data_IF_036541176049
#
_entry.id   IF_036541176049
#
_cell.length_a   1.000
_cell.length_b   1.000
_cell.length_c   1.000
_cell.angle_alpha   90.00
_cell.angle_beta   90.00
_cell.angle_gamma   90.00
#
_symmetry.space_group_name_H-M   'P 1'
#
loop_
_entity.id
_entity.type
_entity.pdbx_description
1 polymer ?
#
# COMPACT_ATOMS: atom_id res chain seq x y z
N UNK A 1 4.49 -27.32 -27.66
CA UNK A 1 5.95 -26.68 -26.93
C UNK A 1 5.42 -25.57 -25.70
N UNK A 2 6.17 -25.81 -24.32
CA UNK A 2 5.74 -24.96 -23.55
C UNK A 2 7.19 -24.04 -23.60
N UNK A 3 6.94 -22.75 -23.76
CA UNK A 3 8.11 -21.34 -23.69
C UNK A 3 8.24 -21.59 -22.08
N UNK A 4 9.06 -21.14 -21.45
CA UNK A 4 9.16 -20.24 -20.26
C UNK A 4 10.31 -19.36 -19.99
N UNK A 5 10.28 -18.34 -18.97
CA UNK A 5 11.20 -16.71 -19.53
C UNK A 5 12.29 -17.16 -19.09
N UNK A 6 13.23 -16.87 -19.85
CA UNK A 6 14.72 -16.49 -19.42
C UNK A 6 15.34 -16.26 -18.16
N UNK A 7 14.84 -15.21 -17.55
CA UNK A 7 14.98 -15.18 -15.79
C UNK A 7 14.85 -16.30 -15.04
N UNK A 8 15.97 -16.72 -14.32
CA UNK A 8 15.66 -17.74 -12.99
C UNK A 8 14.08 -17.22 -12.34
N UNK A 9 14.01 -18.48 -12.17
CA UNK A 9 12.69 -18.74 -11.12
C UNK A 9 12.90 -17.81 -9.69
N UNK A 10 11.98 -17.29 -9.05
CA UNK A 10 12.01 -16.42 -7.75
C UNK A 10 11.02 -17.00 -7.40
N UNK A 11 11.17 -17.18 -5.33
CA UNK A 11 10.18 -17.55 -4.64
C UNK A 11 9.41 -15.90 -4.61
N UNK A 12 8.09 -16.70 -5.09
CA UNK A 12 7.49 -15.79 -4.42
C UNK A 12 6.33 -15.70 -2.86
N UNK A 13 6.69 -14.39 -1.84
CA UNK A 13 6.24 -14.70 -0.40
C UNK A 13 5.27 -14.96 -0.68
N UNK A 14 4.78 -16.30 0.52
CA UNK A 14 3.15 -16.28 0.84
C UNK A 14 2.92 -14.78 1.76
N UNK A 15 2.68 -14.17 1.14
CA UNK A 15 2.70 -12.63 1.87
C UNK A 15 1.19 -11.67 1.56
N UNK A 16 0.59 -11.35 2.05
CA UNK A 16 -0.68 -10.06 1.98
C UNK A 16 0.34 -8.40 1.38
N UNK A 17 -0.22 -8.36 -0.05
CA UNK A 17 0.40 -7.03 -0.99
C UNK A 17 1.14 -6.11 -0.19
N UNK A 18 -0.06 -5.89 1.04
CA UNK A 18 0.66 -4.49 2.01
C UNK A 18 1.40 -5.04 3.08
N UNK A 19 1.38 -6.55 3.58
CA UNK A 19 2.92 -7.00 4.56
C UNK A 19 4.24 -6.98 3.36
N UNK A 20 4.11 -7.33 1.65
CA UNK A 20 5.01 -7.11 1.45
C UNK A 20 5.40 -5.91 1.11
N UNK A 21 4.54 -5.16 0.93
CA UNK A 21 5.31 -3.68 0.00
C UNK A 21 5.58 -2.63 1.30
N UNK A 22 5.18 -2.94 2.62
CA UNK A 22 5.75 -2.23 3.78
C UNK A 22 6.85 -3.54 4.98
N UNK A 23 7.20 -4.27 4.01
CA UNK A 23 8.23 -5.19 4.74
C UNK A 23 9.38 -4.25 5.03
N UNK A 24 9.65 -3.38 4.20
CA UNK A 24 10.80 -2.74 3.72
C UNK A 24 11.91 -3.29 3.93
N UNK A 25 12.51 -4.37 2.70
CA UNK A 25 14.00 -5.05 3.26
C UNK A 25 14.86 -4.05 2.39
N UNK A 26 14.56 -3.79 1.28
CA UNK A 26 15.79 -2.19 1.13
C UNK A 26 15.99 -0.59 1.97
N UNK A 27 15.49 -1.02 2.94
CA UNK A 27 15.67 -0.08 3.95
C UNK A 27 15.52 1.47 3.89
N UNK A 28 14.53 1.51 2.79
CA UNK A 28 13.86 3.17 2.72
C UNK A 28 13.43 4.26 4.13
N UNK A 29 14.57 4.77 3.98
CA UNK A 29 14.04 5.68 5.11
C UNK A 29 12.54 5.95 5.51
N UNK A 30 12.25 6.49 6.74
CA UNK A 30 10.75 6.84 6.97
C UNK A 30 10.65 7.93 6.33
N UNK A 31 11.18 8.92 6.37
CA UNK A 31 11.28 10.25 6.34
C UNK A 31 11.75 10.57 4.30
N UNK A 32 11.79 9.33 3.58
CA UNK A 32 12.07 9.32 2.23
C UNK A 32 10.80 9.49 1.55
N UNK A 33 10.38 10.79 0.56
CA UNK A 33 9.08 10.73 -0.24
C UNK A 33 9.16 9.29 -1.07
N UNK A 34 8.06 8.99 -1.03
CA UNK A 34 7.64 7.76 -1.90
C UNK A 34 6.48 7.97 -2.53
N UNK A 35 5.64 9.01 -2.58
CA UNK A 35 4.72 9.54 -3.12
C UNK A 35 4.87 11.20 -3.29
N UNK A 36 4.69 11.68 -4.37
CA UNK A 36 4.87 13.19 -4.59
C UNK A 36 4.04 13.64 -5.96
N UNK A 37 2.93 14.57 -5.36
CA UNK A 37 2.18 15.20 -6.53
C UNK A 37 3.12 16.49 -6.96
N UNK A 38 2.97 16.09 -8.37
CA UNK A 38 3.65 16.73 -9.50
C UNK A 38 2.80 18.40 -9.34
N UNK A 39 1.93 18.62 -9.14
CA UNK A 39 1.33 19.48 -9.30
C UNK A 39 1.50 21.21 -7.87
N UNK A 40 1.35 20.19 -6.71
CA UNK A 40 1.36 20.77 -5.40
C UNK A 40 2.74 20.93 -4.60
N UNK A 41 3.57 19.84 -5.12
CA UNK A 41 4.71 19.49 -4.62
C UNK A 41 4.47 18.88 -2.88
N UNK A 42 3.34 18.45 -2.80
CA UNK A 42 3.14 17.70 -1.43
C UNK A 42 3.35 16.19 -1.35
N UNK A 43 4.42 15.83 -0.27
CA UNK A 43 4.84 14.69 -0.39
C UNK A 43 4.56 13.50 0.79
N UNK A 44 4.41 12.49 0.55
CA UNK A 44 4.20 11.09 1.38
C UNK A 44 5.20 10.85 1.56
N UNK A 45 5.43 10.61 3.14
CA UNK A 45 6.76 9.88 2.95
C UNK A 45 6.71 8.46 3.35
N UNK A 46 7.55 7.64 3.65
CA UNK A 46 7.43 6.53 3.33
C UNK A 46 7.01 5.76 4.89
N UNK A 47 7.52 6.72 5.87
CA UNK A 47 6.94 6.29 7.46
C UNK A 47 5.89 6.90 7.38
N UNK A 48 5.17 7.87 6.61
CA UNK A 48 3.39 8.67 7.23
C UNK A 48 2.65 7.57 6.03
N UNK A 49 3.27 7.30 4.76
CA UNK A 49 2.15 6.39 4.09
C UNK A 49 1.85 4.65 4.97
N UNK A 50 2.76 4.75 5.73
CA UNK A 50 2.79 3.15 6.44
C UNK A 50 2.50 3.79 7.76
N UNK A 51 2.48 4.62 8.81
CA UNK A 51 1.58 4.92 9.48
C UNK A 51 0.19 5.08 9.22
N UNK A 52 -0.61 6.12 8.30
CA UNK A 52 -1.01 6.35 7.96
C UNK A 52 -2.39 5.52 7.35
N UNK A 53 -1.89 4.65 6.63
CA UNK A 53 -2.61 3.30 5.96
C UNK A 53 -3.08 2.21 7.15
N UNK A 54 -2.77 1.81 8.23
CA UNK A 54 -2.62 1.20 9.59
C UNK A 54 -3.68 1.89 10.09
N UNK A 55 -3.60 2.90 10.49
CA UNK A 55 -4.59 3.94 11.21
C UNK A 55 -5.83 4.19 10.38
N UNK A 56 -6.05 4.05 9.26
CA UNK A 56 -7.23 3.80 8.20
C UNK A 56 -7.81 2.34 8.69
N UNK A 57 -6.90 1.78 8.04
CA UNK A 57 -7.37 0.21 8.73
C UNK A 57 -7.68 -0.42 9.61
N UNK A 58 -6.67 0.42 10.84
CA UNK A 58 -7.88 0.27 12.24
C UNK A 58 -9.28 1.02 12.37
N UNK A 59 -9.25 2.15 11.71
CA UNK A 59 -10.91 2.55 11.53
C UNK A 59 -11.63 2.41 10.85
N UNK A 60 -11.18 1.46 10.07
CA UNK A 60 -12.13 0.58 9.28
C UNK A 60 -12.50 -0.83 9.62
N UNK A 61 -11.57 -1.33 10.14
CA UNK A 61 -11.96 -2.72 11.12
C UNK A 61 -13.04 -2.52 12.19
N UNK A 62 -12.39 -1.28 13.61
CA UNK A 62 -13.01 -1.06 14.42
C UNK A 62 -13.84 -0.22 14.67
N UNK A 63 -14.09 0.61 13.35
CA UNK A 63 -15.98 1.81 13.58
C UNK A 63 -16.48 1.59 12.57
N UNK A 64 -16.34 0.54 11.48
CA UNK A 64 -17.36 -0.20 10.49
C UNK A 64 -17.37 -0.85 10.27
N UNK A 65 -16.55 -1.79 11.13
CA UNK A 65 -16.73 -3.68 11.17
C UNK A 65 -16.23 -3.77 9.68
N UNK A 66 -15.99 -3.42 8.98
CA UNK A 66 -15.59 -3.72 8.09
C UNK A 66 -14.51 -5.53 8.00
N UNK A 67 -14.97 -6.30 7.12
CA UNK A 67 -14.46 -7.54 7.16
C UNK A 67 -13.98 -8.07 5.99
N UNK A 68 -12.88 -9.12 5.98
CA UNK A 68 -12.74 -10.12 4.99
C UNK A 68 -13.66 -10.55 4.27
N UNK A 69 -13.48 -10.22 2.62
CA UNK A 69 -14.99 -10.35 1.68
C UNK A 69 -15.74 -8.77 1.65
N UNK A 70 -15.76 -8.13 2.16
CA UNK A 70 -16.22 -6.73 1.93
C UNK A 70 -15.57 -6.17 1.19
N UNK A 71 -16.25 -5.24 0.18
CA UNK A 71 -15.95 -5.00 -1.21
C UNK A 71 -16.09 -3.17 -0.44
N UNK A 72 -15.15 -2.63 -0.88
CA UNK A 72 -15.10 -1.26 -0.71
C UNK A 72 -14.81 -0.22 -2.14
N UNK A 73 -15.31 0.31 -2.95
CA UNK A 73 -15.21 1.66 -4.21
C UNK A 73 -14.10 2.90 -3.29
N UNK A 74 -13.34 2.92 -4.18
CA UNK A 74 -12.74 4.43 -3.67
C UNK A 74 -12.42 4.69 -5.40
N UNK A 75 -13.50 6.33 -5.49
CA UNK A 75 -13.72 7.18 -6.03
C UNK A 75 -12.78 8.40 -5.97
N UNK A 76 -12.15 8.41 -6.84
CA UNK A 76 -10.43 9.63 -6.44
C UNK A 76 -9.81 9.65 -7.52
N UNK A 77 -9.89 11.22 -8.08
CA UNK A 77 -8.94 11.93 -8.94
C UNK A 77 -7.71 10.92 -8.83
N UNK A 78 -6.33 11.72 -9.72
CA UNK A 78 -4.98 11.61 -9.04
C UNK A 78 -4.67 12.03 -8.01
N UNK A 79 -4.79 11.50 -6.73
CA UNK A 79 -4.04 12.25 -5.62
C UNK A 79 -3.49 11.89 -4.72
N UNK A 80 -2.31 12.97 -3.78
CA UNK A 80 -1.51 12.25 -3.10
C UNK A 80 -2.32 10.99 -1.78
N UNK A 81 -3.40 11.60 -1.20
CA UNK A 81 -4.04 10.52 -0.21
C UNK A 81 -4.65 9.16 -0.83
N UNK A 82 -4.82 9.09 -2.15
CA UNK A 82 -5.18 7.94 -2.74
C UNK A 82 -4.22 6.75 -2.10
N UNK A 83 -2.81 6.72 -2.29
CA UNK A 83 -1.93 6.14 -1.59
C UNK A 83 -2.59 5.54 -0.41
N UNK A 84 -2.72 6.34 0.78
CA UNK A 84 -3.09 5.96 2.11
C UNK A 84 -4.33 5.26 2.10
N UNK A 85 -5.82 5.84 1.57
CA UNK A 85 -6.67 4.53 1.54
C UNK A 85 -6.56 3.85 0.87
N UNK A 86 -5.97 3.22 -0.66
CA UNK A 86 -5.74 1.77 -1.16
C UNK A 86 -5.31 1.13 -0.01
N UNK A 87 -3.73 1.38 0.10
CA UNK A 87 -2.97 0.50 1.22
C UNK A 87 -3.69 0.45 2.92
N UNK A 88 -4.61 1.11 3.35
CA UNK A 88 -5.55 0.94 4.26
C UNK A 88 -6.42 0.17 4.05
N UNK A 89 -6.98 0.26 3.00
CA UNK A 89 -8.70 -0.78 2.61
C UNK A 89 -7.73 -2.13 2.40
N UNK A 90 -6.56 -2.40 1.63
CA UNK A 90 -5.20 -3.71 1.94
C UNK A 90 -5.22 -3.59 2.80
N UNK A 91 -4.84 -3.13 4.13
CA UNK A 91 -4.57 -3.69 5.49
C UNK A 91 -5.68 -4.20 6.65
N UNK A 92 -6.89 -3.63 6.18
CA UNK A 92 -8.38 -3.69 6.67
C UNK A 92 -8.07 -5.41 6.66
#
# INVERSE_FOLDING_TARGET
MIFRSTAPDIEIPSLGVYQYAMRNENGIDDNKPVFIDAVTGAELTFGTLKRDSKRLAAGLQDKLDLKKGDVVAIFSPNQIDYAVVLFGVIAA
#
